data_IF_703131969247
#
_entry.id   IF_703131969247
#
_cell.length_a   1.000
_cell.length_b   1.000
_cell.length_c   1.000
_cell.angle_alpha   90.00
_cell.angle_beta   90.00
_cell.angle_gamma   90.00
#
_symmetry.space_group_name_H-M   'P 1'
#
loop_
_entity.id
_entity.type
_entity.pdbx_description
1 polymer ?
#
# COMPACT_ATOMS: atom_id res chain seq x y z
N UNK A 1 -15.13 -5.29 21.27
CA UNK A 1 -14.12 -4.03 22.29
C UNK A 1 -14.18 -2.71 21.19
N UNK A 2 -14.22 -1.58 21.95
CA UNK A 2 -13.79 -0.35 20.91
C UNK A 2 -11.69 -0.31 21.10
N UNK A 3 -11.66 0.21 19.96
CA UNK A 3 -10.12 0.74 20.15
C UNK A 3 -9.71 1.08 20.64
N UNK A 4 -9.05 1.16 21.48
CA UNK A 4 -8.02 2.40 22.27
C UNK A 4 -7.43 3.31 21.73
N UNK A 5 -7.00 3.77 22.60
CA UNK A 5 -5.40 4.89 21.58
C UNK A 5 -4.48 4.31 21.54
N UNK A 6 -4.46 3.61 22.21
CA UNK A 6 -3.02 2.74 21.90
C UNK A 6 -3.00 1.88 20.75
N UNK A 7 -3.83 1.28 20.35
CA UNK A 7 -4.58 0.72 19.23
C UNK A 7 -4.36 1.29 18.02
N UNK A 8 -4.65 2.60 17.93
CA UNK A 8 -5.14 3.34 17.00
C UNK A 8 -3.49 4.18 16.78
N UNK A 9 -3.04 4.19 17.53
CA UNK A 9 -1.40 4.27 17.29
C UNK A 9 -0.54 3.69 16.54
N UNK A 10 -1.02 2.27 16.96
CA UNK A 10 -0.20 1.11 16.45
C UNK A 10 -0.67 1.39 15.03
N UNK A 11 -2.14 1.55 14.66
CA UNK A 11 -2.65 1.14 13.16
C UNK A 11 -2.28 1.95 12.60
N UNK A 12 -1.69 3.60 12.90
CA UNK A 12 -1.25 4.52 12.18
C UNK A 12 0.14 4.22 11.87
N UNK A 13 0.83 3.97 13.01
CA UNK A 13 2.29 3.20 13.02
C UNK A 13 2.35 2.38 11.88
N UNK A 14 1.60 1.46 11.50
CA UNK A 14 1.47 0.28 10.51
C UNK A 14 1.60 0.62 9.31
N UNK A 15 0.28 0.95 8.96
CA UNK A 15 -0.03 2.57 7.82
C UNK A 15 1.42 2.92 6.79
N UNK A 16 1.79 3.80 7.84
CA UNK A 16 2.57 4.51 7.75
C UNK A 16 4.03 3.86 7.50
N UNK A 17 4.40 2.76 8.30
CA UNK A 17 5.52 2.03 8.05
C UNK A 17 5.59 0.94 6.90
N UNK A 18 4.45 0.63 6.19
CA UNK A 18 4.34 -0.14 5.05
C UNK A 18 4.74 1.07 4.01
N UNK A 19 3.90 2.24 3.65
CA UNK A 19 4.22 3.50 3.00
C UNK A 19 5.79 3.81 3.05
N UNK A 20 6.64 3.95 3.71
CA UNK A 20 7.73 4.51 4.08
C UNK A 20 8.67 3.18 3.31
N UNK A 21 8.71 1.52 4.10
CA UNK A 21 9.07 0.61 3.72
C UNK A 21 9.22 0.00 2.01
N UNK A 22 7.78 0.37 1.33
CA UNK A 22 7.78 0.55 -0.10
C UNK A 22 8.29 1.21 -0.81
N UNK A 23 8.61 2.73 -0.03
CA UNK A 23 9.01 3.62 -0.95
C UNK A 23 10.57 3.20 -0.67
N UNK A 24 10.84 3.03 0.30
CA UNK A 24 12.63 2.95 0.61
C UNK A 24 12.79 1.18 0.09
N UNK A 25 11.89 0.76 -0.71
CA UNK A 25 12.42 -0.33 -1.36
C UNK A 25 12.91 -1.62 -0.30
N UNK A 26 12.39 -1.35 0.72
CA UNK A 26 12.80 -2.53 2.41
C UNK A 26 12.02 -3.62 2.38
N UNK A 27 11.66 -4.57 0.74
CA UNK A 27 10.33 -5.31 1.01
C UNK A 27 10.29 -6.46 1.99
N UNK A 28 11.36 -6.48 2.42
CA UNK A 28 11.11 -7.41 3.77
C UNK A 28 10.44 -7.01 4.93
N UNK A 29 10.75 -5.69 4.69
CA UNK A 29 9.95 -5.28 6.15
C UNK A 29 8.68 -4.61 5.79
N UNK A 30 8.08 -4.73 4.59
CA UNK A 30 6.74 -4.56 4.13
C UNK A 30 6.16 -5.70 4.27
N UNK A 31 6.57 -7.02 3.59
CA UNK A 31 6.09 -8.34 4.08
C UNK A 31 5.52 -8.82 5.42
N UNK A 32 6.74 -8.16 6.70
CA UNK A 32 6.37 -8.59 8.51
C UNK A 32 5.34 -8.01 8.66
N UNK A 33 4.86 -7.00 7.80
CA UNK A 33 3.53 -5.98 8.55
C UNK A 33 2.31 -6.94 7.65
N UNK A 34 2.08 -7.74 7.28
CA UNK A 34 1.28 -8.83 6.96
C UNK A 34 1.00 -9.96 7.78
N UNK A 35 0.08 -10.56 8.01
CA UNK A 35 -0.46 -11.98 8.49
C UNK A 35 0.65 -12.83 7.31
N UNK A 36 0.90 -14.00 8.14
CA UNK A 36 1.57 -15.26 6.95
C UNK A 36 0.37 -15.55 6.43
N UNK A 37 -1.06 -15.49 6.79
CA UNK A 37 -2.39 -16.06 5.78
C UNK A 37 -3.16 -15.15 5.00
N UNK A 38 -2.54 -13.25 5.35
CA UNK A 38 -2.95 -12.39 4.48
C UNK A 38 -3.24 -12.38 3.08
N UNK A 39 -4.28 -11.15 2.54
CA UNK A 39 -4.46 -11.71 1.47
C UNK A 39 -4.70 -10.13 1.00
N UNK A 40 -4.06 -9.66 -0.11
CA UNK A 40 -3.54 -8.49 -0.69
C UNK A 40 -4.58 -8.39 -2.20
N UNK A 41 -5.32 -7.94 -2.23
CA UNK A 41 -6.05 -7.80 -3.51
C UNK A 41 -6.28 -6.41 -4.50
N UNK A 42 -5.40 -6.54 -5.78
CA UNK A 42 -5.27 -5.59 -6.52
C UNK A 42 -6.31 -5.59 -7.73
N UNK A 43 -6.10 -4.15 -7.92
CA UNK A 43 -6.68 -3.81 -9.28
C UNK A 43 -6.17 -4.52 -10.51
N UNK A 44 -6.34 -4.39 -11.64
CA UNK A 44 -5.91 -4.69 -13.04
C UNK A 44 -6.26 -3.30 -13.95
N UNK A 45 -5.15 -2.13 -13.80
CA UNK A 45 -5.37 -0.80 -14.53
C UNK A 45 -4.90 -0.98 -15.77
N UNK A 46 -5.13 -0.32 -16.84
CA UNK A 46 -6.50 0.33 -16.52
C UNK A 46 -7.86 -0.10 -16.98
N UNK A 47 -7.18 -1.91 -17.55
CA UNK A 47 -8.29 -2.35 -17.52
C UNK A 47 -10.13 -2.43 -16.18
N UNK A 48 -9.31 -2.62 -15.05
CA UNK A 48 -10.32 -2.37 -13.94
C UNK A 48 -9.63 -1.58 -12.97
N UNK A 49 -10.03 -0.77 -12.17
CA UNK A 49 -9.75 -0.07 -11.36
C UNK A 49 -10.12 -0.61 -10.08
N UNK A 50 -11.01 -1.16 -9.99
CA UNK A 50 -11.63 -2.36 -8.74
C UNK A 50 -10.64 -3.44 -7.93
N UNK A 51 -10.43 -3.63 -6.63
CA UNK A 51 -9.71 -4.91 -6.55
C UNK A 51 -10.45 -6.12 -6.82
N UNK A 52 -9.67 -7.03 -7.63
CA UNK A 52 -10.03 -8.13 -8.14
C UNK A 52 -8.83 -9.26 -8.04
N UNK A 53 -8.21 -9.23 -8.13
CA UNK A 53 -6.76 -9.38 -7.97
C UNK A 53 -6.07 -10.49 -6.66
N UNK A 54 -6.68 -11.55 -5.99
CA UNK A 54 -6.20 -11.95 -5.07
C UNK A 54 -4.62 -12.64 -4.98
N UNK A 55 -4.09 -12.14 -3.88
CA UNK A 55 -2.28 -12.31 -3.65
C UNK A 55 -2.18 -12.88 -2.36
N UNK A 56 -2.24 -14.46 -2.08
CA UNK A 56 -2.12 -15.11 -0.52
C UNK A 56 -0.60 -14.61 -0.03
N UNK A 57 -1.08 -14.86 1.30
CA UNK A 57 0.37 -14.96 2.02
C UNK A 57 1.30 -14.00 1.70
N UNK A 58 2.71 -14.27 2.32
CA UNK A 58 4.06 -13.50 2.00
C UNK A 58 4.44 -13.68 0.81
N UNK A 59 4.15 -14.84 0.30
CA UNK A 59 4.73 -14.71 -1.47
C UNK A 59 3.71 -14.08 -2.67
N UNK A 60 2.58 -13.87 -1.78
CA UNK A 60 1.82 -12.82 -2.64
C UNK A 60 2.02 -11.45 -2.49
N UNK A 61 2.55 -11.01 -1.24
CA UNK A 61 3.02 -9.74 -0.92
C UNK A 61 4.35 -9.25 -1.69
N UNK A 62 5.29 -10.46 -1.46
CA UNK A 62 6.70 -10.36 -2.53
C UNK A 62 6.41 -10.07 -3.57
N UNK A 63 5.34 -11.13 -4.48
CA UNK A 63 5.04 -11.02 -5.92
C UNK A 63 4.34 -9.48 -6.27
N UNK A 64 3.54 -8.76 -5.42
CA UNK A 64 3.18 -7.46 -5.13
C UNK A 64 4.17 -6.67 -5.35
N UNK A 65 5.38 -6.93 -4.19
CA UNK A 65 6.16 -5.92 -4.30
C UNK A 65 7.64 -5.77 -5.27
N UNK A 66 7.49 -7.21 -6.00
CA UNK A 66 8.41 -7.31 -7.58
C UNK A 66 7.58 -6.73 -8.41
N UNK A 67 6.67 -6.41 -8.68
CA UNK A 67 5.94 -5.88 -9.77
C UNK A 67 6.28 -3.94 -10.05
N UNK A 68 6.96 -3.54 -9.29
CA UNK A 68 7.51 -2.25 -8.76
C UNK A 68 9.20 -2.42 -9.55
N UNK A 69 9.68 -3.33 -9.74
CA UNK A 69 10.82 -3.21 -10.46
C UNK A 69 11.17 -2.33 -11.33
N UNK A 70 10.19 -2.29 -12.50
CA UNK A 70 10.47 -1.25 -13.61
C UNK A 70 9.97 0.28 -13.45
N UNK A 71 9.89 0.85 -11.73
CA UNK A 71 9.00 1.85 -11.32
C UNK A 71 10.49 2.45 -10.60
N UNK A 72 11.38 3.39 -10.95
CA UNK A 72 12.67 3.93 -10.27
C UNK A 72 12.34 4.64 -9.18
N UNK A 73 11.28 5.39 -8.49
CA UNK A 73 10.32 6.03 -7.46
C UNK A 73 9.21 5.53 -7.27
N UNK A 74 9.35 5.59 -5.90
CA UNK A 74 7.67 5.64 -5.48
C UNK A 74 7.42 6.43 -4.17
N UNK A 75 6.37 7.11 -4.11
CA UNK A 75 6.63 7.95 -3.20
C UNK A 75 4.77 7.91 -2.74
N UNK A 76 4.73 7.70 -1.29
CA UNK A 76 3.02 7.13 -1.16
C UNK A 76 2.52 7.87 0.34
N UNK A 77 1.70 8.77 0.14
CA UNK A 77 1.09 9.52 0.83
C UNK A 77 -0.21 9.37 1.52
N UNK A 78 -0.09 8.89 2.58
CA UNK A 78 -1.40 8.48 3.64
C UNK A 78 -1.98 10.06 3.72
N UNK A 79 -2.92 10.13 3.23
CA UNK A 79 -3.96 11.46 3.64
C UNK A 79 -4.87 11.07 3.84
N UNK A 80 -5.77 10.27 4.46
CA UNK A 80 -6.39 10.10 5.18
C UNK A 80 -6.98 8.84 5.94
N UNK A 81 -7.21 8.32 6.82
CA UNK A 81 -6.88 7.15 7.78
C UNK A 81 -8.30 7.34 8.93
N UNK A 82 -9.17 6.18 8.61
CA UNK A 82 -10.57 6.00 9.04
C UNK A 82 -10.42 4.53 10.22
N UNK A 83 -10.49 4.39 11.21
CA UNK A 83 -10.15 3.08 12.23
C UNK A 83 -11.59 2.58 12.51
N UNK A 84 -12.22 1.29 12.59
CA UNK A 84 -13.23 0.94 13.31
C UNK A 84 -12.81 -0.78 14.33
N UNK A 85 -13.71 -0.94 14.90
CA UNK A 85 -13.38 -1.75 15.33
C UNK A 85 -14.23 -3.36 14.69
N UNK A 86 -14.07 -4.06 14.87
CA UNK A 86 -15.12 -5.27 14.61
C UNK A 86 -14.47 -6.39 15.65
N UNK A 87 -15.51 -7.65 15.72
CA UNK A 87 -15.28 -8.38 16.73
C UNK A 87 -13.95 -9.14 16.94
N UNK A 88 -13.38 -9.85 16.41
CA UNK A 88 -11.97 -10.19 16.61
C UNK A 88 -10.60 -9.36 15.78
N UNK A 89 -11.00 -8.19 14.94
CA UNK A 89 -10.33 -7.73 14.16
C UNK A 89 -10.05 -6.00 14.41
N UNK A 90 -9.69 -5.36 13.76
CA UNK A 90 -9.80 -3.37 13.27
C UNK A 90 -10.19 -3.50 11.71
N UNK A 91 -10.89 -2.41 11.25
CA UNK A 91 -11.22 -2.01 10.16
C UNK A 91 -10.42 -1.01 10.10
N UNK A 92 -9.66 -0.82 8.73
CA UNK A 92 -9.23 0.65 8.29
C UNK A 92 -10.17 0.81 6.87
N UNK A 93 -10.07 2.10 7.02
CA UNK A 93 -10.13 2.94 5.23
C UNK A 93 -9.11 4.07 5.32
N UNK A 94 -8.11 3.78 4.52
CA UNK A 94 -6.88 4.29 4.08
C UNK A 94 -7.33 5.07 2.60
N UNK A 95 -6.94 6.68 2.46
CA UNK A 95 -6.46 7.01 1.35
C UNK A 95 -5.49 7.46 1.23
N UNK A 96 -4.88 7.17 -0.21
CA UNK A 96 -3.66 7.26 -0.38
C UNK A 96 -3.59 7.97 -1.63
N UNK A 97 -2.16 8.57 -2.08
CA UNK A 97 -1.74 9.08 -3.66
C UNK A 97 -0.58 8.48 -3.34
N UNK A 98 -0.32 7.95 -4.76
CA UNK A 98 0.87 6.84 -4.54
C UNK A 98 1.67 7.55 -6.21
N UNK A 99 2.74 8.04 -6.09
CA UNK A 99 3.49 8.34 -7.13
C UNK A 99 4.26 6.92 -7.53
N UNK A 100 4.44 6.79 -8.82
CA UNK A 100 5.20 6.10 -9.34
C UNK A 100 6.22 6.83 -10.54
N UNK A 101 7.45 7.18 -10.81
CA UNK A 101 8.32 7.79 -11.41
C UNK A 101 9.13 6.47 -12.40
N UNK A 102 9.11 7.03 -13.66
CA UNK A 102 9.76 6.22 -14.37
C UNK A 102 10.76 7.19 -15.54
N UNK A 103 11.19 6.77 -15.41
CA UNK A 103 12.42 7.76 -16.61
C UNK A 103 12.37 6.59 -17.96
N UNK A 104 11.75 7.77 -18.88
CA UNK A 104 12.26 7.33 -20.27
C UNK A 104 13.66 6.62 -20.89
N UNK A 105 13.59 6.62 -22.16
CA UNK A 105 14.51 6.11 -23.02
C UNK A 105 15.94 7.29 -22.86
N UNK A 106 15.20 8.68 -22.74
CA UNK A 106 16.01 9.48 -22.28
C UNK A 106 15.69 9.90 -20.93
N UNK A 107 17.16 10.20 -20.74
CA UNK A 107 17.17 10.15 -18.65
C UNK A 107 16.16 11.52 -18.56
N UNK A 108 16.50 12.38 -18.93
CA UNK A 108 15.59 13.47 -18.95
C UNK A 108 14.72 13.61 -18.91
N UNK A 109 13.76 12.36 -19.57
CA UNK A 109 12.07 12.22 -19.48
C UNK A 109 11.64 11.44 -18.63
N UNK A 110 10.84 12.28 -17.63
CA UNK A 110 10.54 11.48 -16.23
C UNK A 110 9.21 11.95 -16.20
N UNK A 111 8.17 10.49 -16.30
CA UNK A 111 6.73 9.89 -15.86
C UNK A 111 6.25 10.05 -14.75
N UNK A 112 5.80 10.69 -13.82
CA UNK A 112 4.91 9.97 -12.94
C UNK A 112 3.44 9.81 -13.16
N UNK A 113 3.41 8.19 -12.74
CA UNK A 113 1.79 7.53 -12.68
C UNK A 113 1.51 8.14 -11.43
N UNK A 114 0.35 8.60 -11.62
CA UNK A 114 -0.44 9.31 -9.78
C UNK A 114 -1.72 8.03 -9.59
N UNK A 115 -1.36 7.27 -8.97
CA UNK A 115 -2.60 6.90 -8.63
C UNK A 115 -3.47 7.21 -7.15
N UNK A 116 -4.56 8.03 -7.71
CA UNK A 116 -5.65 8.34 -6.39
C UNK A 116 -6.41 6.52 -5.85
N UNK A 117 -5.94 6.44 -5.17
CA UNK A 117 -6.50 5.37 -4.41
C UNK A 117 -6.96 4.98 -2.97
N UNK A 118 -7.48 3.70 -2.24
CA UNK A 118 -7.91 3.69 -1.26
C UNK A 118 -7.29 2.36 -0.99
N UNK A 119 -7.20 1.85 0.14
CA UNK A 119 -6.48 0.84 1.09
C UNK A 119 -8.16 0.53 2.00
N UNK A 120 -8.78 -0.19 1.77
CA UNK A 120 -9.52 -1.22 2.39
C UNK A 120 -9.48 -2.16 3.18
N UNK A 121 -8.72 -2.33 4.50
CA UNK A 121 -8.21 -2.99 5.25
C UNK A 121 -8.71 -3.85 6.55
N UNK A 122 -8.14 -5.14 6.95
CA UNK A 122 -8.52 -5.60 7.63
C UNK A 122 -7.15 -6.00 8.92
N UNK A 123 -7.37 -5.84 10.14
CA UNK A 123 -5.96 -6.16 10.78
C UNK A 123 -6.39 -6.67 12.22
N UNK A 124 -5.75 -7.98 11.93
CA UNK A 124 -5.47 -8.88 13.17
C UNK A 124 -4.49 -8.83 13.98
N UNK A 125 -4.92 -8.53 15.67
CA UNK A 125 -3.92 -8.27 16.43
C UNK A 125 -3.16 -9.68 16.60
N UNK A 126 -1.58 -9.54 17.00
CA UNK A 126 -1.02 -10.72 17.13
C UNK A 126 0.31 -10.04 18.33
N UNK A 127 1.02 -11.26 18.73
CA UNK A 127 2.21 -11.27 19.77
C UNK A 127 2.74 -10.34 19.86
N UNK A 128 3.20 -9.70 18.18
CA UNK A 128 4.11 -8.95 17.47
C UNK A 128 3.18 -7.58 17.24
N UNK A 129 1.83 -7.81 17.91
CA UNK A 129 1.56 -5.90 17.73
C UNK A 129 0.19 -6.81 16.15
N UNK A 130 0.01 -5.62 15.79
CA UNK A 130 -1.30 -5.47 14.82
C UNK A 130 -0.47 -5.67 13.19
N UNK A 131 -1.03 -6.79 12.66
CA UNK A 131 -1.23 -6.91 11.39
C UNK A 131 -1.77 -6.82 10.30
N UNK A 132 -1.73 -6.47 9.36
CA UNK A 132 -2.64 -6.63 8.04
C UNK A 132 -3.25 -8.25 7.88
N UNK A 133 -4.05 -8.52 7.96
CA UNK A 133 -4.42 -9.56 7.38
C UNK A 133 -5.05 -9.80 5.86
N UNK A 134 -5.80 -8.70 5.36
CA UNK A 134 -6.41 -8.76 4.22
C UNK A 134 -6.56 -6.85 3.56
N UNK A 135 -5.95 -6.88 2.58
CA UNK A 135 -6.04 -5.51 1.80
C UNK A 135 -6.29 -5.22 0.68
N UNK A 136 -7.41 -4.52 0.40
CA UNK A 136 -8.07 -4.43 -0.84
C UNK A 136 -7.62 -3.05 -1.32
N UNK A 137 -7.23 -2.71 -2.40
CA UNK A 137 -6.52 -1.26 -3.40
C UNK A 137 -7.62 -2.00 -3.88
N UNK A 138 -8.32 -0.48 -4.28
CA UNK A 138 -9.30 0.21 -5.43
C UNK A 138 -8.89 1.83 -5.79
N UNK A 139 -8.65 1.58 -6.94
CA UNK A 139 -7.78 3.34 -7.87
C UNK A 139 -9.11 4.04 -7.57
N UNK A 140 -9.11 5.11 -7.54
CA UNK A 140 -10.25 6.30 -7.38
C UNK A 140 -10.05 6.70 -9.10
N UNK A 141 -9.02 7.15 -9.48
CA UNK A 141 -8.33 7.76 -10.63
C UNK A 141 -6.72 7.51 -10.59
N UNK A 142 -6.49 7.47 -12.33
CA UNK A 142 -5.29 7.18 -12.11
C UNK A 142 -4.82 8.57 -13.28
N UNK A 143 -3.78 9.20 -13.06
CA UNK A 143 -3.01 10.56 -13.35
C UNK A 143 -1.60 10.17 -14.21
N UNK A 144 -1.09 10.76 -15.66
CA UNK A 144 -0.04 10.93 -16.34
C UNK A 144 0.54 12.43 -15.81
N UNK A 145 1.55 12.59 -15.16
CA UNK A 145 2.36 13.83 -15.10
C UNK A 145 3.74 14.05 -15.65
N UNK A 146 4.33 14.84 -16.36
CA UNK A 146 5.61 14.80 -16.81
C UNK A 146 6.54 15.14 -15.18
N UNK A 147 7.22 15.20 -14.93
CA UNK A 147 8.38 15.33 -14.00
C UNK A 147 9.84 15.95 -14.80
N UNK A 148 10.79 17.08 -13.88
CA UNK A 148 11.59 17.84 -14.68
C UNK A 148 12.67 17.21 -14.02
N UNK A 149 13.15 16.44 -13.03
CA UNK A 149 14.39 15.69 -12.23
C UNK A 149 13.59 14.93 -11.45
N UNK A 150 14.67 13.40 -10.95
CA UNK A 150 14.37 12.36 -10.29
C UNK A 150 15.25 12.41 -9.72
N UNK A 151 15.27 12.24 -8.24
CA UNK A 151 16.58 12.01 -7.39
C UNK A 151 17.31 10.21 -7.36
N UNK A 152 18.66 9.81 -7.80
CA UNK A 152 18.95 8.78 -8.08
C UNK A 152 18.90 8.03 -6.82
#
# INVERSE_FOLDING_TARGET
MPLTLADRLELTDLVHRYAAAVDDRRFDDVIELFTTTAELIVPDPPRTLEAVTALHGHDGVRAAMAALSGVARTQHEIVGEVYSAAPDHALGRITCVAHHWTRGTNPAEITDLVWHLRYDDEYQPTPAGWRIRRRALTLNAIETRLGRRLRD
#
